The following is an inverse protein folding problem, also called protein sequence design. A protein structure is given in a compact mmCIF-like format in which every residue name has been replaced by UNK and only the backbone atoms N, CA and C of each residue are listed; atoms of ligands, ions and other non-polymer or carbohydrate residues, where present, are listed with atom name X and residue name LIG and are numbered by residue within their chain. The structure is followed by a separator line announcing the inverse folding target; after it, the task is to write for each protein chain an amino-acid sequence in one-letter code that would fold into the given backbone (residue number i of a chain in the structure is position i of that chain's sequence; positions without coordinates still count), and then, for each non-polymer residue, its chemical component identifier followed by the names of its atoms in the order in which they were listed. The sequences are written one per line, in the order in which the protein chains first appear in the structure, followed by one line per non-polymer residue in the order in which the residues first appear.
data_IF_505767465843
#
_entry.id   IF_505767465843
#
_cell.length_a   1.000
_cell.length_b   1.000
_cell.length_c   1.000
_cell.angle_alpha   90.00
_cell.angle_beta   90.00
_cell.angle_gamma   90.00
#
_symmetry.space_group_name_H-M   'P 1'
#
loop_
_entity.id
_entity.type
_entity.pdbx_description
1 polymer ?
#
# COMPACT_ATOMS: atom_id res chain seq x y z
N UNK A 1 8.26 -12.90 25.36
CA UNK A 1 9.06 -13.28 26.64
C UNK A 1 7.48 -12.11 28.03
N UNK A 2 7.68 -11.09 28.07
CA UNK A 2 7.49 -10.17 28.80
C UNK A 2 5.64 -10.37 28.76
N UNK A 3 5.01 -10.20 27.67
CA UNK A 3 3.70 -10.39 27.61
C UNK A 3 3.11 -11.63 28.02
N UNK A 4 3.90 -12.80 27.54
CA UNK A 4 3.78 -14.08 27.95
C UNK A 4 3.52 -14.37 29.72
N UNK A 5 4.19 -13.46 30.25
CA UNK A 5 4.41 -14.01 31.58
C UNK A 5 3.66 -13.13 32.30
N UNK A 6 2.87 -11.92 31.71
CA UNK A 6 2.22 -10.95 32.33
C UNK A 6 1.12 -10.75 31.50
N UNK A 7 0.58 -11.51 30.43
CA UNK A 7 -1.13 -11.35 30.12
C UNK A 7 -1.48 -12.11 29.02
N UNK A 8 -2.38 -12.64 29.44
CA UNK A 8 -3.51 -13.31 28.50
C UNK A 8 -3.68 -12.95 26.93
N UNK A 9 -3.36 -13.44 26.19
CA UNK A 9 -3.63 -13.20 24.61
C UNK A 9 -3.40 -14.28 23.66
N UNK A 10 -4.82 -14.33 23.25
CA UNK A 10 -5.27 -15.20 22.52
C UNK A 10 -4.21 -15.52 21.19
N UNK A 11 -3.93 -16.43 20.33
CA UNK A 11 -3.29 -16.54 19.81
C UNK A 11 -3.80 -16.48 18.11
N UNK A 12 -5.47 -16.67 18.26
CA UNK A 12 -6.20 -16.92 17.15
C UNK A 12 -6.03 -14.93 16.53
N UNK A 13 -5.71 -14.02 17.50
CA UNK A 13 -5.60 -12.83 17.38
C UNK A 13 -5.06 -12.19 16.24
N UNK A 14 -3.69 -13.44 16.02
CA UNK A 14 -2.70 -13.11 14.94
C UNK A 14 -2.58 -13.89 13.97
N UNK A 15 -4.22 -14.65 13.86
CA UNK A 15 -4.39 -15.01 12.33
C UNK A 15 -4.94 -13.78 11.37
N UNK A 16 -4.62 -12.27 12.46
CA UNK A 16 -5.92 -11.61 11.28
C UNK A 16 -4.59 -9.87 10.70
N UNK A 17 -4.71 -10.03 9.50
CA UNK A 17 -3.56 -9.30 8.99
C UNK A 17 -3.72 -7.60 9.99
N UNK A 18 -2.27 -6.85 10.45
CA UNK A 18 -2.62 -5.90 10.95
C UNK A 18 -2.46 -5.86 12.64
N UNK A 19 -2.63 -6.88 13.25
CA UNK A 19 -3.22 -7.38 14.14
C UNK A 19 -1.72 -7.13 15.66
N UNK A 20 -2.64 -6.58 16.20
CA UNK A 20 -1.54 -6.26 17.52
C UNK A 20 -2.32 -6.51 19.24
N UNK A 21 -1.62 -6.36 19.98
CA UNK A 21 -2.25 -6.39 21.44
C UNK A 21 -1.60 -5.37 22.23
N UNK A 22 -2.02 -4.27 22.45
CA UNK A 22 -1.84 -2.99 23.47
C UNK A 22 -2.30 -3.22 24.86
N UNK A 23 -1.12 -3.02 25.79
CA UNK A 23 -1.97 -2.44 27.29
C UNK A 23 -0.99 -1.62 28.00
N UNK A 24 -2.23 -0.84 28.73
CA UNK A 24 -1.17 -0.37 30.14
C UNK A 24 -1.50 -1.10 31.28
N UNK A 25 -0.75 -1.40 32.16
CA UNK A 25 -0.53 -1.48 33.79
C UNK A 25 0.68 -1.40 34.76
N UNK A 26 0.34 -0.40 35.50
CA UNK A 26 1.17 -0.29 36.40
C UNK A 26 2.63 0.45 36.02
N UNK A 27 2.14 1.28 35.04
CA UNK A 27 3.16 2.09 34.73
C UNK A 27 3.75 2.09 33.19
N UNK A 28 3.31 0.26 32.96
CA UNK A 28 4.32 -0.09 31.64
C UNK A 28 3.34 -0.38 30.58
N UNK A 29 3.49 0.23 29.66
CA UNK A 29 3.09 0.06 28.41
C UNK A 29 3.58 -0.83 27.29
N UNK A 30 2.81 -1.95 26.44
CA UNK A 30 3.82 -3.21 26.18
C UNK A 30 2.21 -3.10 24.79
N UNK A 31 3.51 -3.47 23.72
CA UNK A 31 2.63 -3.56 22.43
C UNK A 31 3.23 -4.62 21.81
N UNK A 32 2.20 -6.23 21.51
CA UNK A 32 3.18 -6.62 20.50
C UNK A 32 1.83 -7.05 19.35
N UNK A 33 2.53 -6.69 17.92
CA UNK A 33 2.26 -6.89 16.44
C UNK A 33 2.56 -8.44 16.28
N UNK A 34 1.94 -8.74 15.15
CA UNK A 34 1.83 -9.77 13.91
C UNK A 34 3.15 -9.69 13.32
N UNK A 35 3.54 -8.29 12.56
CA UNK A 35 4.66 -7.63 12.30
C UNK A 35 4.96 -6.92 12.88
N UNK A 36 5.59 -5.85 11.71
CA UNK A 36 6.14 -4.49 11.67
C UNK A 36 5.54 -3.52 11.64
N UNK A 37 4.29 -4.07 10.84
CA UNK A 37 3.13 -2.98 10.56
C UNK A 37 2.37 -3.00 11.63
N UNK A 38 1.66 -3.89 12.17
CA UNK A 38 0.83 -4.69 13.12
C UNK A 38 1.48 -3.27 14.46
N UNK A 39 2.95 -3.51 14.62
CA UNK A 39 3.23 -3.25 15.98
C UNK A 39 3.57 -1.60 15.64
N UNK A 40 3.56 -1.16 14.53
CA UNK A 40 3.08 0.45 14.03
C UNK A 40 1.83 0.88 13.92
N UNK A 41 1.02 -0.01 13.92
CA UNK A 41 -0.65 0.56 14.31
C UNK A 41 -1.04 0.08 15.93
N UNK A 42 -0.24 -0.57 16.79
CA UNK A 42 -0.43 -0.05 17.80
C UNK A 42 0.26 0.71 18.17
N UNK A 43 1.20 1.57 18.18
CA UNK A 43 1.71 2.75 17.92
C UNK A 43 1.19 4.02 17.55
N UNK A 44 0.55 3.94 16.62
CA UNK A 44 -0.72 4.86 16.38
C UNK A 44 -1.51 4.65 16.90
N UNK A 45 -2.30 3.86 17.84
CA UNK A 45 -3.46 3.60 18.94
C UNK A 45 -2.92 4.53 19.92
N UNK A 46 -1.58 4.14 20.27
CA UNK A 46 -1.24 4.65 21.68
C UNK A 46 -1.00 6.32 21.32
N UNK A 47 -0.59 6.78 20.52
CA UNK A 47 -0.86 8.40 20.22
C UNK A 47 -1.68 9.00 20.15
N UNK A 48 -2.91 8.19 19.61
CA UNK A 48 -4.33 8.65 19.90
C UNK A 48 -4.79 8.46 21.13
N UNK A 49 -4.42 7.67 21.79
CA UNK A 49 -4.68 7.71 23.25
C UNK A 49 -3.98 9.05 24.29
N UNK A 50 -2.69 9.17 23.86
CA UNK A 50 -2.31 10.04 24.26
C UNK A 50 -2.60 11.30 23.81
N UNK A 51 -2.79 11.47 23.23
CA UNK A 51 -3.66 12.72 22.22
C UNK A 51 -4.85 13.37 22.87
N UNK A 52 -6.26 11.96 23.25
CA UNK A 52 -7.08 12.62 23.91
C UNK A 52 -6.69 12.39 25.72
N UNK A 53 -5.40 12.19 26.55
CA UNK A 53 -5.90 12.50 27.90
C UNK A 53 -5.37 13.91 28.21
N UNK A 54 -6.23 14.05 29.11
CA UNK A 54 -6.31 15.08 29.97
C UNK A 54 -5.11 14.65 30.98
N UNK A 55 -3.84 15.88 31.70
CA UNK A 55 -2.93 15.45 32.42
C UNK A 55 -1.69 14.22 31.52
N UNK A 56 -1.09 13.42 32.66
CA UNK A 56 -0.29 13.05 32.28
C UNK A 56 -0.33 11.19 33.00
N UNK A 57 -1.54 11.05 33.53
CA UNK A 57 -1.71 9.96 33.96
C UNK A 57 -2.71 8.76 33.10
N UNK A 58 -1.99 7.67 32.49
CA UNK A 58 -2.82 6.65 31.57
C UNK A 58 -3.27 5.43 32.53
N UNK A 59 -4.51 5.46 31.88
CA UNK A 59 -5.26 4.55 33.30
C UNK A 59 -5.09 2.88 32.08
N UNK A 60 -5.06 2.01 33.19
CA UNK A 60 -4.66 0.57 32.83
C UNK A 60 -5.99 -0.12 31.71
N UNK A 61 -5.51 -0.13 31.22
CA UNK A 61 -6.21 -1.12 29.49
C UNK A 61 -5.79 -1.99 28.98
N UNK A 62 -6.69 -3.08 28.37
CA UNK A 62 -5.85 -3.69 27.96
C UNK A 62 -6.81 -3.50 25.58
N UNK A 63 -6.08 -3.96 25.11
CA UNK A 63 -7.01 -3.65 23.56
C UNK A 63 -6.08 -4.63 22.90
N UNK A 64 -6.90 -5.22 22.27
CA UNK A 64 -7.19 -5.64 20.99
C UNK A 64 -7.78 -5.73 19.59
N UNK A 65 -6.85 -5.71 18.44
CA UNK A 65 -7.70 -4.77 16.85
C UNK A 65 -6.67 -5.56 16.06
N UNK A 66 -7.25 -5.54 14.77
CA UNK A 66 -7.10 -6.52 13.70
C UNK A 66 -7.70 -5.29 12.72
N UNK A 67 -7.21 -5.67 11.36
CA UNK A 67 -7.54 -5.31 10.07
C UNK A 67 -9.09 -6.11 9.54
N UNK A 68 -10.16 -6.00 9.34
CA UNK A 68 -11.10 -6.78 8.59
C UNK A 68 -11.05 -6.73 6.84
N UNK A 69 -10.47 -5.79 7.00
CA UNK A 69 -9.80 -5.09 4.97
C UNK A 69 -8.17 -5.24 5.48
N UNK A 70 -7.70 -5.42 4.27
CA UNK A 70 -6.54 -5.41 3.96
C UNK A 70 -6.04 -4.09 3.30
N UNK A 71 -6.21 -3.96 2.32
CA UNK A 71 -6.44 -2.54 1.68
C UNK A 71 -7.27 -1.46 1.96
N UNK A 72 -6.86 -0.80 2.49
CA UNK A 72 -7.37 0.70 2.40
C UNK A 72 -7.15 2.07 2.42
N UNK A 73 -7.31 2.86 2.42
CA UNK A 73 -6.58 4.22 1.45
C UNK A 73 -7.17 5.16 0.68
N UNK A 74 -6.68 5.49 0.08
CA UNK A 74 -6.91 7.29 -0.71
C UNK A 74 -6.69 6.03 -2.20
N UNK A 75 -7.50 6.53 -3.39
CA UNK A 75 -7.29 6.45 -4.60
C UNK A 75 -6.94 8.28 -5.57
N UNK A 76 -6.02 8.43 -6.32
CA UNK A 76 -5.54 9.35 -7.03
C UNK A 76 -5.76 9.12 -8.56
N UNK A 77 -7.32 9.25 -8.74
CA UNK A 77 -7.95 8.61 -9.97
C UNK A 77 -8.71 9.46 -10.93
N UNK A 78 -9.02 10.88 -10.59
CA UNK A 78 -9.58 11.78 -10.82
C UNK A 78 -8.99 12.61 -12.21
N UNK A 79 -10.03 13.04 -12.87
CA UNK A 79 -9.33 14.20 -13.72
C UNK A 79 -9.36 15.47 -13.43
N UNK A 80 -8.18 16.30 -13.85
CA UNK A 80 -7.83 18.20 -13.25
C UNK A 80 -6.73 18.38 -13.37
N UNK A 81 -6.42 19.00 -12.25
CA UNK A 81 -5.14 19.32 -11.69
C UNK A 81 -4.91 18.29 -11.12
N UNK A 82 -3.44 17.59 -11.43
CA UNK A 82 -3.04 17.08 -9.67
C UNK A 82 -2.21 17.12 -9.30
N UNK A 83 -2.76 16.53 -7.89
CA UNK A 83 -1.70 17.08 -7.01
C UNK A 83 -0.42 17.20 -6.66
N UNK A 84 0.48 18.34 -5.90
CA UNK A 84 1.72 17.61 -6.14
C UNK A 84 2.09 16.82 -4.95
N UNK A 85 3.39 16.95 -5.33
CA UNK A 85 4.39 15.74 -4.77
C UNK A 85 4.37 15.52 -3.28
N UNK A 86 4.22 17.04 -2.69
CA UNK A 86 4.43 17.19 -1.26
C UNK A 86 2.70 16.67 -0.66
N UNK A 87 1.86 17.23 -1.36
CA UNK A 87 0.61 16.78 -1.19
C UNK A 87 0.03 15.50 -1.19
N UNK A 88 1.23 14.74 -1.97
CA UNK A 88 0.53 13.02 -1.95
C UNK A 88 1.59 12.39 -0.66
N UNK A 89 2.88 12.65 -0.46
CA UNK A 89 3.25 12.54 0.73
C UNK A 89 2.88 12.66 2.37
N UNK A 90 2.16 14.47 1.90
CA UNK A 90 1.28 14.74 3.17
C UNK A 90 0.03 14.04 2.97
N UNK A 91 -0.51 13.40 2.45
CA UNK A 91 -1.41 12.28 2.41
C UNK A 91 -1.27 11.42 2.99
N UNK A 92 0.16 10.88 2.52
CA UNK A 92 0.24 9.11 3.10
C UNK A 92 0.82 9.17 4.37
N UNK A 93 1.26 10.74 5.40
CA UNK A 93 1.51 10.13 6.62
C UNK A 93 0.57 10.30 7.27
N UNK A 94 -0.78 11.29 6.67
CA UNK A 94 -2.23 11.77 7.00
C UNK A 94 -2.60 9.80 7.07
N UNK A 95 -2.40 8.98 5.96
CA UNK A 95 -3.19 7.59 5.90
C UNK A 95 -2.63 6.98 7.16
N UNK A 96 -1.10 6.61 7.39
CA UNK A 96 -0.18 6.42 8.22
C UNK A 96 -1.01 6.80 9.79
N UNK A 97 -1.42 7.90 10.36
CA UNK A 97 -1.73 8.22 11.76
C UNK A 97 -3.33 7.71 11.37
N UNK A 98 -3.77 7.09 10.46
CA UNK A 98 -5.45 6.32 10.71
C UNK A 98 -5.68 4.58 10.31
N UNK A 99 -4.15 4.33 10.00
CA UNK A 99 -3.79 2.84 10.26
C UNK A 99 -4.30 2.69 8.42
N UNK A 100 -4.54 3.81 7.26
CA UNK A 100 -4.01 3.52 5.99
C UNK A 100 -3.30 2.74 5.67
N UNK A 101 -3.09 1.81 4.52
CA UNK A 101 -2.69 0.82 3.77
C UNK A 101 -1.91 1.60 2.54
N UNK A 102 -2.48 2.48 1.91
CA UNK A 102 -2.35 2.18 0.54
C UNK A 102 -2.92 3.50 0.13
N UNK A 103 -1.81 4.45 -0.64
CA UNK A 103 -2.20 5.41 -1.73
C UNK A 103 -1.85 4.88 -2.89
N UNK A 104 -3.15 5.13 -3.82
CA UNK A 104 -3.20 4.60 -5.37
C UNK A 104 -2.75 5.53 -5.98
N UNK A 105 -1.88 5.80 -6.72
CA UNK A 105 -1.00 6.45 -7.92
C UNK A 105 -1.90 6.05 -9.44
N UNK A 106 -2.64 7.17 -9.65
CA UNK A 106 -3.30 7.01 -11.11
C UNK A 106 -4.24 8.03 -11.36
N UNK A 107 -3.47 9.06 -11.37
CA UNK A 107 -3.33 10.49 -12.11
C UNK A 107 -3.44 10.56 -13.42
N UNK A 108 -5.07 10.79 -13.99
CA UNK A 108 -5.17 10.68 -15.48
C UNK A 108 -3.86 11.70 -16.27
N UNK A 109 -3.82 12.34 -15.94
CA UNK A 109 -2.12 13.53 -16.08
C UNK A 109 -1.16 12.98 -16.12
N UNK A 110 -1.00 12.13 -15.50
CA UNK A 110 0.62 10.97 -15.85
C UNK A 110 0.82 10.21 -17.11
N UNK A 111 1.80 10.96 -18.14
CA UNK A 111 1.69 10.03 -18.93
C UNK A 111 2.19 8.86 -18.58
N UNK A 112 3.33 8.17 -18.01
CA UNK A 112 3.69 6.85 -17.45
C UNK A 112 2.82 5.91 -17.17
N UNK A 113 1.62 6.49 -16.43
CA UNK A 113 0.60 5.72 -15.72
C UNK A 113 0.17 4.88 -17.28
N UNK A 114 -0.61 5.97 -18.32
CA UNK A 114 -1.56 5.99 -19.39
C UNK A 114 -0.75 5.98 -20.79
N UNK A 115 -0.59 6.68 -21.39
CA UNK A 115 0.05 7.43 -22.97
C UNK A 115 1.40 6.45 -22.88
N UNK A 116 2.60 6.70 -22.01
CA UNK A 116 3.74 6.25 -21.87
C UNK A 116 3.91 4.99 -21.36
N UNK A 117 2.98 4.02 -21.12
CA UNK A 117 3.11 2.90 -20.13
C UNK A 117 3.95 2.31 -20.21
N UNK A 118 4.27 1.91 -20.99
CA UNK A 118 5.31 0.63 -21.86
C UNK A 118 7.21 1.49 -21.48
N UNK A 119 7.09 2.86 -21.53
CA UNK A 119 8.43 3.44 -21.39
C UNK A 119 8.98 3.89 -20.02
N UNK A 120 9.77 3.21 -19.57
CA UNK A 120 10.32 3.54 -17.98
C UNK A 120 10.58 4.97 -17.81
N UNK A 121 10.15 5.49 -16.87
CA UNK A 121 10.78 6.52 -16.02
C UNK A 121 11.93 6.93 -16.56
N UNK A 122 12.53 8.19 -17.10
CA UNK A 122 13.85 8.86 -16.82
C UNK A 122 13.69 8.94 -14.94
N UNK A 123 15.71 9.18 -15.06
CA UNK A 123 16.43 8.91 -14.00
C UNK A 123 15.27 9.96 -13.09
N UNK A 124 15.12 11.77 -13.11
CA UNK A 124 15.08 12.54 -12.62
C UNK A 124 13.23 12.22 -12.05
N UNK A 125 12.24 11.86 -13.15
CA UNK A 125 11.20 11.66 -12.45
C UNK A 125 10.89 10.26 -11.56
N UNK A 126 11.79 9.19 -12.01
CA UNK A 126 12.05 8.24 -10.75
C UNK A 126 12.66 8.14 -9.39
N UNK A 127 13.33 9.62 -9.53
CA UNK A 127 13.72 9.89 -8.51
C UNK A 127 12.68 11.10 -7.44
N UNK A 128 12.14 11.25 -7.64
CA UNK A 128 10.64 11.96 -7.34
C UNK A 128 9.35 10.80 -7.14
N UNK A 129 9.26 9.73 -7.66
CA UNK A 129 8.72 8.42 -7.14
C UNK A 129 9.46 8.05 -6.08
N UNK A 130 10.66 7.40 -6.10
CA UNK A 130 11.64 7.27 -4.94
C UNK A 130 11.09 7.80 -3.63
N UNK A 131 11.32 8.96 -3.30
CA UNK A 131 10.60 9.93 -2.43
C UNK A 131 9.75 9.69 -1.75
N UNK A 132 8.26 9.60 -2.61
CA UNK A 132 7.20 9.63 -2.68
C UNK A 132 7.12 8.15 -1.44
N UNK A 133 7.63 6.58 -2.63
CA UNK A 133 7.78 5.39 -1.80
C UNK A 133 8.52 5.40 -0.67
N UNK A 134 9.30 6.25 0.18
CA UNK A 134 9.89 6.31 1.07
C UNK A 134 9.31 6.87 2.37
N UNK A 135 8.67 7.84 1.79
CA UNK A 135 7.12 8.15 2.80
C UNK A 135 6.68 7.41 3.17
N UNK A 136 5.72 6.62 1.53
CA UNK A 136 4.63 5.30 2.02
C UNK A 136 4.92 4.81 2.54
N UNK A 137 6.23 4.29 2.65
CA UNK A 137 7.21 3.18 3.11
C UNK A 137 6.80 3.33 4.90
N UNK A 138 7.69 4.47 5.07
CA UNK A 138 7.55 4.96 6.33
C UNK A 138 6.59 5.37 7.13
N UNK A 139 5.31 5.87 6.57
CA UNK A 139 3.51 5.90 7.25
C UNK A 139 3.18 4.62 7.22
N UNK A 140 3.55 3.56 6.54
CA UNK A 140 2.77 2.15 6.06
C UNK A 140 1.60 2.66 5.49
N UNK A 141 1.40 3.93 4.75
CA UNK A 141 0.60 4.35 4.45
C UNK A 141 1.65 4.11 2.54
N UNK A 142 1.61 2.82 2.23
CA UNK A 142 2.25 2.73 0.80
C UNK A 142 1.88 3.31 -0.51
N UNK A 143 2.87 3.72 -0.87
CA UNK A 143 2.79 4.44 -3.01
C UNK A 143 2.71 3.06 -2.97
N UNK A 144 1.64 2.82 -3.83
CA UNK A 144 0.91 1.99 -5.04
C UNK A 144 0.82 2.56 -6.56
N UNK A 145 1.99 1.41 -7.35
CA UNK A 145 1.88 2.54 -8.52
C UNK A 145 0.93 1.60 -9.15
N UNK A 146 0.05 2.42 -10.36
CA UNK A 146 -0.75 1.12 -10.96
C UNK A 146 -0.63 1.58 -12.71
N UNK A 147 -0.57 0.73 -13.39
CA UNK A 147 -0.87 0.81 -15.08
C UNK A 147 -2.18 1.25 -15.63
N UNK A 148 -2.50 2.02 -16.62
CA UNK A 148 -3.37 1.83 -16.90
C UNK A 148 -3.84 1.74 -18.57
N UNK A 149 -3.03 0.30 -18.82
CA UNK A 149 -2.45 -0.30 -20.32
C UNK A 149 -3.82 -0.11 -21.37
N UNK A 150 -4.85 -0.63 -21.02
CA UNK A 150 -5.78 -0.96 -21.80
C UNK A 150 -6.32 0.71 -22.18
N UNK A 151 -6.72 1.63 -21.55
CA UNK A 151 -6.93 3.70 -22.11
C UNK A 151 -5.81 3.43 -23.03
N UNK A 152 -4.44 3.23 -22.19
CA UNK A 152 -2.88 3.89 -23.11
C UNK A 152 -2.97 3.05 -24.84
N UNK A 153 -4.01 2.45 -25.44
CA UNK A 153 -3.36 1.54 -26.60
C UNK A 153 -3.17 -0.22 -26.49
N UNK A 154 -3.50 -0.51 -25.87
CA UNK A 154 -3.17 -2.22 -25.81
C UNK A 154 -3.20 -2.78 -26.74
N UNK A 155 -2.23 -3.58 -27.45
CA UNK A 155 -2.53 -4.36 -28.31
C UNK A 155 -2.77 -5.61 -28.36
N UNK A 156 -3.72 -5.78 -28.43
CA UNK A 156 -4.02 -7.23 -28.38
C UNK A 156 -3.67 -8.74 -29.39
N UNK A 157 -3.03 -7.93 -30.62
CA UNK A 157 -3.15 -9.27 -31.10
C UNK A 157 -1.47 -9.40 -30.77
N UNK A 158 -0.97 -8.60 -29.86
CA UNK A 158 0.85 -8.49 -29.55
C UNK A 158 0.74 -8.58 -27.46
N UNK A 159 -0.23 -9.28 -26.65
CA UNK A 159 -0.96 -9.16 -25.62
C UNK A 159 0.17 -10.04 -24.75
N UNK A 160 1.23 -10.54 -25.41
CA UNK A 160 2.20 -11.39 -24.27
C UNK A 160 3.44 -10.26 -24.33
N UNK A 161 3.89 -9.44 -25.69
CA UNK A 161 4.89 -8.76 -25.68
C UNK A 161 4.59 -7.11 -24.68
N UNK A 162 3.10 -6.79 -24.86
CA UNK A 162 2.82 -6.11 -23.77
C UNK A 162 2.60 -6.28 -22.53
N UNK A 163 2.10 -7.07 -22.15
CA UNK A 163 2.83 -8.06 -20.48
C UNK A 163 4.25 -8.03 -20.35
N UNK A 164 5.28 -8.58 -21.27
CA UNK A 164 6.21 -8.58 -20.63
C UNK A 164 6.87 -6.84 -20.68
N UNK A 165 5.92 -5.80 -21.49
CA UNK A 165 6.65 -4.42 -21.12
C UNK A 165 6.26 -3.79 -20.00
N UNK A 166 4.76 -4.20 -19.72
CA UNK A 166 4.53 -3.91 -18.19
C UNK A 166 5.53 -4.30 -16.91
N UNK A 167 5.65 -5.82 -17.15
CA UNK A 167 6.18 -6.59 -16.21
C UNK A 167 7.70 -5.76 -16.22
N UNK A 168 8.36 -5.12 -16.95
CA UNK A 168 9.07 -4.44 -17.29
C UNK A 168 9.70 -2.77 -16.56
N UNK A 169 8.34 -2.53 -16.56
CA UNK A 169 7.73 -1.22 -15.94
C UNK A 169 8.28 -1.30 -14.56
N UNK A 170 7.13 -2.47 -14.29
CA UNK A 170 6.82 -3.04 -12.54
C UNK A 170 8.36 -3.14 -12.27
N UNK A 171 9.43 -3.79 -12.66
CA UNK A 171 11.01 -3.97 -12.53
C UNK A 171 12.00 -2.76 -12.03
N UNK A 172 11.68 -2.07 -12.97
CA UNK A 172 12.01 -0.81 -12.59
C UNK A 172 11.40 0.28 -11.06
N UNK A 173 10.48 -0.21 -10.66
CA UNK A 173 9.70 0.39 -10.16
C UNK A 173 9.89 -0.15 -8.65
N UNK A 174 9.73 -1.49 -8.65
CA UNK A 174 10.33 -2.19 -7.84
C UNK A 174 11.44 -2.33 -7.20
N UNK A 175 12.79 -2.04 -8.20
CA UNK A 175 13.98 -1.37 -8.01
C UNK A 175 13.83 0.07 -7.15
N UNK A 176 12.96 0.62 -7.72
CA UNK A 176 12.96 2.49 -6.87
C UNK A 176 12.20 1.87 -5.05
N UNK A 177 11.71 0.51 -5.02
CA UNK A 177 10.97 0.59 -3.78
C UNK A 177 9.69 0.28 -3.70
N UNK A 178 9.17 0.99 -4.67
CA UNK A 178 7.41 0.52 -4.65
C UNK A 178 7.22 -1.52 -4.61
N UNK A 179 6.20 -1.52 -3.78
CA UNK A 179 5.87 -2.56 -2.97
C UNK A 179 4.64 -3.09 -3.11
N UNK A 180 3.78 -2.22 -3.86
CA UNK A 180 2.29 -2.88 -4.35
C UNK A 180 1.81 -2.17 -5.84
N UNK A 181 1.52 -3.18 -6.65
CA UNK A 181 1.18 -2.82 -7.99
C UNK A 181 -0.26 -2.99 -8.33
N UNK A 182 -0.70 -2.12 -9.18
CA UNK A 182 -2.37 -2.29 -10.05
C UNK A 182 -2.01 -2.25 -11.62
N UNK A 183 -3.53 -2.36 -12.18
CA UNK A 183 -3.93 -2.31 -13.42
C UNK A 183 -5.14 -2.17 -13.16
N UNK A 184 -5.52 -0.79 -14.00
CA UNK A 184 -6.45 -0.30 -14.14
C UNK A 184 -7.30 -0.51 -15.57
N UNK A 185 -8.29 -0.61 -15.21
CA UNK A 185 -9.25 -1.33 -16.44
C UNK A 185 -10.76 -0.62 -16.57
N UNK A 186 -10.95 0.30 -15.94
CA UNK A 186 -11.86 1.64 -16.16
C UNK A 186 -12.38 2.34 -17.15
N UNK A 187 -13.04 2.82 -17.10
CA UNK A 187 -13.84 3.67 -18.69
C UNK A 187 -13.09 3.09 -20.19
N UNK A 188 -12.84 1.18 -20.13
CA UNK A 188 -12.29 0.95 -21.81
C UNK A 188 -13.67 -0.04 -22.09
N UNK A 189 -13.75 0.20 -23.44
CA UNK A 189 -14.86 -0.62 -23.53
C UNK A 189 -14.52 -2.63 -23.05
N UNK A 190 -15.33 -2.89 -24.24
CA UNK A 190 -14.98 -4.89 -24.15
C UNK A 190 -13.82 -4.90 -24.01
N UNK A 191 -12.83 -5.29 -23.06
CA UNK A 191 -11.74 -6.09 -22.58
C UNK A 191 -12.24 -7.44 -22.97
N UNK A 192 -11.28 -8.09 -23.68
CA UNK A 192 -11.38 -9.69 -23.88
C UNK A 192 -10.73 -10.38 -22.45
N UNK A 193 -11.48 -10.84 -22.08
CA UNK A 193 -11.85 -12.16 -20.69
C UNK A 193 -10.16 -12.84 -20.47
N UNK A 194 -9.81 -13.49 -21.60
CA UNK A 194 -8.88 -14.14 -21.76
C UNK A 194 -7.43 -13.28 -21.46
N UNK A 195 -7.60 -11.91 -22.55
CA UNK A 195 -6.44 -11.14 -21.71
C UNK A 195 -6.08 -10.32 -20.74
N UNK A 196 -6.96 -10.07 -19.80
CA UNK A 196 -7.50 -9.61 -18.72
C UNK A 196 -6.72 -11.13 -17.56
N UNK A 197 -7.17 -12.39 -17.77
CA UNK A 197 -6.84 -13.42 -16.49
C UNK A 197 -5.42 -13.56 -16.59
N UNK A 198 -5.20 -13.78 -18.40
CA UNK A 198 -3.67 -13.95 -19.04
C UNK A 198 -2.77 -12.71 -18.37
N UNK A 199 -3.17 -11.59 -18.04
CA UNK A 199 -2.43 -10.24 -17.75
C UNK A 199 -2.13 -10.59 -15.93
N UNK A 200 -2.86 -10.35 -15.53
CA UNK A 200 -3.52 -10.81 -13.99
C UNK A 200 -2.63 -12.05 -13.58
N UNK A 201 -2.64 -12.94 -14.40
CA UNK A 201 -1.85 -14.61 -14.08
C UNK A 201 -0.74 -14.05 -13.89
N UNK A 202 0.23 -13.52 -14.81
CA UNK A 202 1.52 -13.09 -15.45
C UNK A 202 1.64 -12.36 -14.00
N UNK A 203 1.47 -11.11 -14.07
CA UNK A 203 1.84 -9.63 -12.96
C UNK A 203 1.49 -10.84 -11.35
N UNK A 204 1.04 -11.70 -10.99
CA UNK A 204 0.85 -12.21 -9.60
C UNK A 204 1.49 -13.40 -9.85
N UNK A 205 2.30 -13.74 -11.01
CA UNK A 205 3.53 -15.01 -11.04
C UNK A 205 4.85 -13.91 -10.58
N UNK A 206 4.64 -12.95 -11.32
CA UNK A 206 5.77 -12.07 -11.04
C UNK A 206 5.68 -11.88 -9.95
N UNK A 207 4.65 -11.28 -8.84
CA UNK A 207 4.76 -10.50 -7.77
C UNK A 207 4.67 -11.50 -6.50
N UNK A 208 4.87 -13.02 -6.74
CA UNK A 208 5.15 -14.32 -5.78
C UNK A 208 6.33 -14.54 -6.42
N UNK A 209 7.49 -13.71 -6.97
CA UNK A 209 8.51 -14.37 -7.61
C UNK A 209 9.08 -13.57 -7.07
N UNK A 210 9.24 -12.30 -6.50
CA UNK A 210 9.60 -11.40 -6.24
C UNK A 210 9.33 -11.65 -4.24
N UNK A 211 8.62 -11.82 -3.50
CA UNK A 211 8.40 -12.31 -2.60
C UNK A 211 8.30 -11.41 -1.55
N UNK A 212 8.05 -10.43 -1.66
CA UNK A 212 7.60 -9.04 -0.63
C UNK A 212 7.04 -8.22 -1.23
N UNK A 213 6.01 -8.28 -2.31
CA UNK A 213 5.00 -7.93 -3.23
C UNK A 213 3.71 -7.75 -2.74
N UNK A 214 3.04 -7.17 -1.86
CA UNK A 214 1.75 -7.12 -1.39
C UNK A 214 0.69 -7.23 -2.66
N UNK A 215 -0.24 -7.89 -2.13
CA UNK A 215 -1.46 -8.40 -2.95
C UNK A 215 -1.58 -7.22 -3.73
N UNK A 216 -1.24 -7.62 -5.63
CA UNK A 216 -2.61 -6.14 -6.42
C UNK A 216 -3.33 -5.85 -6.88
N UNK A 217 -4.03 -4.71 -7.00
CA UNK A 217 -4.79 -4.31 -6.87
C UNK A 217 -5.53 -4.14 -8.66
N UNK A 218 -6.55 -4.82 -8.76
CA UNK A 218 -7.26 -4.50 -10.00
C UNK A 218 -8.11 -3.68 -9.97
N UNK A 219 -8.71 -2.54 -10.67
CA UNK A 219 -9.60 -1.95 -10.88
C UNK A 219 -10.19 -1.62 -12.50
#
# INVERSE_FOLDING_TARGET
KYVKEHYTVDKSLFDHHGSYFLASNKGEIVILGLDTDAVFYGITSLKHIFNQMDGTTIRNFEMRDYADVNIRGFIEGYYGLPWSNEDRMSLMRFGGDYKMTSYIFAPKDDEYHKGKWRDLYPEEELAKIKEMVKVGNDSKCRFVWTAHPFMGGFNQAQADQEIQALLRKFDQLYDAGVRQFGVLGDDVGSLPRTIVINMMTKVSEWAKKKGDVYDTVFC
#
